data_IF_894480706981
#
_entry.id   IF_894480706981
#
_cell.length_a   1.000
_cell.length_b   1.000
_cell.length_c   1.000
_cell.angle_alpha   90.00
_cell.angle_beta   90.00
_cell.angle_gamma   90.00
#
_symmetry.space_group_name_H-M   'P 1'
#
loop_
_entity.id
_entity.type
_entity.pdbx_description
1 polymer ?
#
# COMPACT_ATOMS: atom_id res chain seq x y z
N UNK A 1 20.33 12.91 13.56
CA UNK A 1 19.89 11.00 13.12
C UNK A 1 18.80 10.53 13.24
N UNK A 2 17.90 10.41 12.32
CA UNK A 2 16.50 9.93 12.54
C UNK A 2 16.61 8.53 12.54
N UNK A 3 16.10 7.84 13.62
CA UNK A 3 16.09 6.48 13.42
C UNK A 3 14.85 5.84 12.66
N UNK A 4 14.82 5.30 11.67
CA UNK A 4 13.78 4.29 11.47
C UNK A 4 13.57 3.32 11.33
N UNK A 5 12.83 2.51 12.39
CA UNK A 5 12.50 1.01 12.74
C UNK A 5 11.10 0.62 12.32
N UNK A 6 11.47 -0.48 11.40
CA UNK A 6 10.39 -1.15 10.77
C UNK A 6 9.59 -2.62 11.62
N UNK A 7 8.41 -2.21 11.70
CA UNK A 7 7.63 -2.71 12.79
C UNK A 7 6.76 -3.89 11.68
N UNK A 8 6.88 -5.48 12.10
CA UNK A 8 5.98 -6.17 11.48
C UNK A 8 4.96 -6.88 12.75
N UNK A 9 3.82 -6.83 11.90
CA UNK A 9 2.63 -8.04 12.64
C UNK A 9 2.53 -9.03 11.97
N UNK A 10 2.59 -10.17 12.36
CA UNK A 10 1.92 -11.34 12.22
C UNK A 10 1.16 -11.68 12.71
N UNK A 11 -0.13 -12.33 12.57
CA UNK A 11 -1.42 -12.69 13.28
C UNK A 11 -1.62 -14.61 13.36
N UNK A 12 -2.24 -14.64 14.44
CA UNK A 12 -3.38 -16.30 14.24
C UNK A 12 -4.89 -15.61 14.71
N UNK A 13 -5.27 -16.63 14.34
CA UNK A 13 -6.38 -16.72 14.55
C UNK A 13 -7.06 -16.87 16.15
N UNK A 14 -8.83 -16.69 16.18
CA UNK A 14 -10.13 -16.34 15.78
C UNK A 14 -11.34 -16.22 16.40
N UNK A 15 -11.80 -15.99 16.03
CA UNK A 15 -13.45 -15.55 16.22
C UNK A 15 -14.46 -14.17 16.36
N UNK A 16 -15.50 -14.36 16.43
CA UNK A 16 -16.37 -13.38 15.93
C UNK A 16 -17.15 -12.90 16.89
N UNK A 17 -17.82 -11.00 16.38
CA UNK A 17 -18.86 -10.82 16.41
C UNK A 17 -18.86 -9.35 15.84
N UNK A 18 -19.84 -8.95 15.23
CA UNK A 18 -20.15 -8.05 14.32
C UNK A 18 -20.49 -7.12 13.80
N UNK A 19 -19.53 -6.19 12.94
CA UNK A 19 -20.13 -5.16 11.72
C UNK A 19 -19.41 -5.28 10.26
N UNK A 20 -18.55 -5.82 10.57
CA UNK A 20 -17.80 -6.47 9.46
C UNK A 20 -17.52 -7.82 9.35
N UNK A 21 -17.78 -8.75 8.79
CA UNK A 21 -17.39 -10.08 8.67
C UNK A 21 -16.48 -10.68 8.81
N UNK A 22 -15.84 -11.04 9.86
CA UNK A 22 -14.42 -11.48 10.24
C UNK A 22 -13.30 -10.54 11.64
N UNK A 23 -14.23 -9.00 11.69
CA UNK A 23 -13.49 -8.43 12.00
C UNK A 23 -14.39 -7.83 13.41
N UNK A 24 -13.43 -8.36 14.62
CA UNK A 24 -13.68 -8.11 15.82
C UNK A 24 -13.13 -6.62 16.64
N UNK A 25 -14.69 -6.14 17.05
CA UNK A 25 -14.49 -4.62 17.57
C UNK A 25 -15.04 -4.40 18.77
N UNK A 26 -15.26 -6.02 19.92
CA UNK A 26 -15.68 -6.15 21.39
C UNK A 26 -14.68 -6.05 21.87
N UNK A 27 -14.37 -5.51 23.38
CA UNK A 27 -13.03 -6.00 23.97
C UNK A 27 -13.69 -6.27 25.57
N UNK A 28 -12.86 -7.55 25.82
CA UNK A 28 -13.41 -7.75 27.57
C UNK A 28 -12.52 -6.69 27.94
N UNK A 29 -12.91 -5.77 29.03
CA UNK A 29 -12.39 -4.55 29.55
C UNK A 29 -12.09 -4.88 30.72
N UNK A 30 -10.84 -5.56 31.23
CA UNK A 30 -10.29 -5.63 32.50
C UNK A 30 -8.76 -4.97 32.50
N UNK A 31 -8.75 -4.10 33.49
CA UNK A 31 -7.40 -2.93 33.59
C UNK A 31 -6.23 -3.45 34.01
N UNK A 32 -5.56 -3.51 32.51
CA UNK A 32 -3.96 -4.02 32.67
C UNK A 32 -3.12 -2.93 31.50
N UNK A 33 -2.07 -2.91 31.93
CA UNK A 33 -1.10 -2.47 30.81
C UNK A 33 -0.98 -3.33 29.49
N UNK A 34 -1.30 -2.91 28.22
CA UNK A 34 -1.17 -3.55 27.21
C UNK A 34 0.03 -3.90 27.10
N UNK A 35 0.18 -5.14 26.96
CA UNK A 35 1.68 -5.15 26.95
C UNK A 35 1.89 -5.55 24.97
N UNK A 36 3.29 -5.85 24.39
CA UNK A 36 3.22 -6.47 23.13
C UNK A 36 2.79 -7.50 22.95
N UNK A 37 2.38 -8.36 23.78
CA UNK A 37 1.69 -9.49 23.57
C UNK A 37 0.14 -9.61 23.37
N UNK A 38 -0.24 -8.84 24.32
CA UNK A 38 -1.88 -8.03 23.76
C UNK A 38 -1.90 -7.76 22.20
N UNK A 39 -1.07 -7.05 21.62
CA UNK A 39 -0.72 -6.55 20.47
C UNK A 39 -0.98 -7.49 19.45
N UNK A 40 -0.18 -8.63 19.67
CA UNK A 40 0.39 -9.69 19.23
C UNK A 40 -1.36 -10.55 19.02
N UNK A 41 -1.83 -10.92 20.42
CA UNK A 41 -2.92 -11.67 20.06
C UNK A 41 -4.52 -10.65 19.48
N UNK A 42 -4.24 -9.29 19.70
CA UNK A 42 -5.64 -8.53 18.83
C UNK A 42 -5.55 -8.51 17.53
N UNK A 43 -3.89 -8.56 17.04
CA UNK A 43 -3.62 -8.62 15.68
C UNK A 43 -3.86 -10.18 14.76
N UNK A 44 -3.75 -11.14 15.86
CA UNK A 44 -4.28 -12.57 15.68
C UNK A 44 -5.78 -12.80 15.02
N UNK A 45 -6.64 -12.51 16.31
CA UNK A 45 -7.87 -12.38 15.90
C UNK A 45 -8.14 -11.54 14.83
N UNK A 46 -7.39 -10.88 13.73
CA UNK A 46 -7.94 -10.28 12.20
C UNK A 46 -7.36 -10.99 11.34
N UNK A 47 -6.20 -12.54 11.63
CA UNK A 47 -6.03 -13.01 10.46
C UNK A 47 -6.77 -13.47 9.30
N UNK A 48 -8.00 -14.06 9.82
CA UNK A 48 -9.05 -14.43 9.05
C UNK A 48 -8.97 -13.46 7.96
N UNK A 49 -9.21 -12.27 8.26
CA UNK A 49 -10.06 -11.41 7.62
C UNK A 49 -9.31 -10.55 6.86
N UNK A 50 -8.28 -10.62 7.44
CA UNK A 50 -7.12 -10.20 6.49
C UNK A 50 -6.45 -10.78 5.68
N UNK A 51 -6.25 -12.13 5.53
CA UNK A 51 -5.95 -13.03 4.16
C UNK A 51 -7.17 -13.01 3.91
N UNK A 52 -8.38 -13.03 3.57
CA UNK A 52 -9.76 -12.98 3.30
C UNK A 52 -10.31 -11.45 2.38
N UNK A 53 -9.58 -10.51 3.02
CA UNK A 53 -9.49 -9.28 2.16
C UNK A 53 -8.17 -9.16 1.14
N UNK A 54 -7.13 -9.64 1.56
CA UNK A 54 -5.95 -9.46 0.66
C UNK A 54 -6.35 -10.56 -0.80
N UNK A 55 -7.14 -11.88 -0.34
CA UNK A 55 -8.00 -12.51 -1.38
C UNK A 55 -8.60 -11.73 -2.51
N UNK A 56 -9.19 -10.68 -1.93
CA UNK A 56 -10.48 -10.30 -2.66
C UNK A 56 -10.18 -9.39 -3.37
N UNK A 57 -9.28 -8.20 -2.71
CA UNK A 57 -8.28 -7.19 -3.67
C UNK A 57 -7.07 -7.98 -4.70
N UNK A 58 -6.55 -9.13 -4.26
CA UNK A 58 -5.95 -9.91 -5.92
C UNK A 58 -6.79 -10.06 -6.67
N UNK A 59 -8.16 -10.78 -6.33
CA UNK A 59 -8.74 -10.83 -7.94
C UNK A 59 -9.00 -9.82 -8.84
N UNK A 60 -9.24 -8.76 -8.30
CA UNK A 60 -9.74 -7.36 -9.28
C UNK A 60 -8.30 -6.15 -8.86
N UNK A 61 -7.61 -6.44 -9.87
CA UNK A 61 -5.85 -5.72 -9.50
C UNK A 61 -6.37 -4.61 -10.32
N UNK A 62 -6.15 -3.26 -10.30
CA UNK A 62 -6.09 -2.44 -10.85
C UNK A 62 -4.86 -1.47 -11.18
N UNK A 63 -4.63 -0.69 -11.82
CA UNK A 63 -3.35 -0.42 -12.62
C UNK A 63 -3.29 1.32 -12.01
N UNK A 64 -2.30 1.49 -12.28
CA UNK A 64 -1.42 3.19 -11.83
C UNK A 64 -2.66 4.04 -12.20
N UNK A 65 -2.65 4.66 -10.72
CA UNK A 65 -4.28 5.67 -11.21
C UNK A 65 -5.48 5.85 -11.47
N UNK A 66 -5.41 3.94 -11.27
CA UNK A 66 -7.42 3.72 -11.48
C UNK A 66 -7.75 2.87 -10.59
N UNK A 67 -7.16 2.58 -9.61
CA UNK A 67 -7.18 1.94 -8.31
C UNK A 67 -8.73 2.22 -7.28
N UNK A 68 -9.54 2.66 -7.89
CA UNK A 68 -11.20 3.04 -7.72
C UNK A 68 -11.98 1.84 -6.85
N UNK A 69 -12.01 0.55 -7.50
CA UNK A 69 -12.53 -0.48 -6.74
C UNK A 69 -11.71 -0.74 -5.66
N UNK A 70 -10.68 -0.79 -5.52
CA UNK A 70 -9.46 -1.13 -4.46
C UNK A 70 -9.93 0.02 -3.21
N UNK A 71 -9.80 1.47 -4.04
CA UNK A 71 -9.75 2.43 -3.25
C UNK A 71 -11.76 2.54 -2.62
N UNK A 72 -12.32 1.56 -2.77
CA UNK A 72 -13.57 2.04 -2.62
C UNK A 72 -13.64 0.88 -1.81
N UNK A 73 -13.23 -0.44 -1.44
CA UNK A 73 -12.92 -1.48 -0.76
C UNK A 73 -12.60 -0.72 0.70
N UNK A 74 -11.15 -0.11 0.72
CA UNK A 74 -10.63 0.43 1.56
C UNK A 74 -11.41 1.00 2.52
N UNK A 75 -12.13 2.21 1.62
CA UNK A 75 -13.00 3.12 2.35
C UNK A 75 -14.34 2.73 2.60
N UNK A 76 -14.84 1.64 2.31
CA UNK A 76 -15.72 0.56 2.94
C UNK A 76 -15.73 0.23 4.43
N UNK A 77 -14.46 -0.59 3.95
CA UNK A 77 -13.76 -0.86 5.49
C UNK A 77 -13.78 0.16 6.80
N UNK A 78 -13.11 1.32 5.96
CA UNK A 78 -12.70 2.53 7.00
C UNK A 78 -14.12 2.91 7.77
N UNK A 79 -15.04 2.99 6.90
CA UNK A 79 -16.15 3.40 7.34
C UNK A 79 -17.24 2.62 8.76
N UNK A 80 -16.97 1.15 7.59
CA UNK A 80 -17.08 0.40 9.05
C UNK A 80 -16.70 0.41 10.35
N UNK A 81 -15.26 0.62 10.10
CA UNK A 81 -14.50 0.72 11.19
C UNK A 81 -14.89 2.45 12.17
N UNK A 82 -15.70 2.87 11.79
CA UNK A 82 -16.11 4.68 12.20
C UNK A 82 -14.60 5.61 12.39
N UNK A 83 -13.28 4.74 11.19
CA UNK A 83 -12.35 5.61 11.06
C UNK A 83 -12.47 6.79 10.22
N UNK A 84 -11.74 8.57 10.84
CA UNK A 84 -11.90 9.47 9.52
C UNK A 84 -10.88 9.06 8.81
N UNK A 85 -11.27 9.60 7.31
CA UNK A 85 -10.24 9.55 6.07
C UNK A 85 -10.39 10.14 5.24
N UNK A 86 -9.81 10.80 4.68
CA UNK A 86 -10.17 11.72 3.47
C UNK A 86 -9.52 10.90 2.13
N UNK A 87 -9.83 11.20 1.00
CA UNK A 87 -10.26 10.52 -0.22
C UNK A 87 -9.76 11.55 -1.17
N UNK A 88 -9.48 11.29 -2.65
CA UNK A 88 -8.73 12.38 -3.63
C UNK A 88 -7.45 12.56 -3.77
N UNK A 89 -6.75 12.23 -2.93
CA UNK A 89 -5.22 11.70 -2.83
C UNK A 89 -4.70 11.49 -4.24
N UNK A 90 -3.37 11.88 -4.50
CA UNK A 90 -2.73 11.28 -5.43
C UNK A 90 -3.34 11.53 -6.87
N UNK A 91 -3.30 12.80 -7.34
CA UNK A 91 -4.16 13.19 -8.78
C UNK A 91 -3.24 13.11 -9.68
N UNK A 92 -3.28 11.98 -10.98
CA UNK A 92 -2.34 11.96 -12.14
C UNK A 92 -2.64 13.24 -12.78
N UNK A 93 -1.32 14.11 -12.75
CA UNK A 93 -1.15 15.33 -13.38
C UNK A 93 -0.09 15.04 -14.60
N UNK A 94 0.26 14.20 -14.99
CA UNK A 94 0.98 13.92 -15.84
C UNK A 94 0.65 12.50 -16.92
N UNK A 95 -0.79 12.35 -16.60
CA UNK A 95 -1.04 11.26 -17.47
C UNK A 95 -0.45 11.18 -19.02
N UNK A 96 -0.79 12.78 -19.62
CA UNK A 96 0.18 12.48 -21.25
C UNK A 96 1.22 12.51 -21.41
N UNK A 97 2.55 12.33 -20.21
CA UNK A 97 3.74 11.93 -20.07
C UNK A 97 4.20 10.67 -20.04
N UNK A 98 3.07 10.12 -18.91
CA UNK A 98 2.81 8.31 -18.46
C UNK A 98 2.57 7.68 -19.88
N UNK A 99 1.14 8.33 -20.67
CA UNK A 99 0.76 7.46 -22.16
C UNK A 99 2.26 7.49 -22.97
N UNK A 100 2.77 8.96 -22.98
CA UNK A 100 4.03 9.13 -23.44
C UNK A 100 5.29 7.70 -23.98
N UNK A 101 5.07 7.20 -22.73
CA UNK A 101 5.80 6.50 -21.94
C UNK A 101 5.09 5.11 -22.28
N UNK A 102 4.56 4.80 -22.63
CA UNK A 102 3.69 3.63 -22.72
C UNK A 102 2.71 2.97 -21.32
N UNK A 103 2.75 3.54 -20.64
CA UNK A 103 2.14 3.64 -19.25
C UNK A 103 0.64 3.73 -19.46
N UNK A 104 -0.12 3.19 -19.32
CA UNK A 104 -1.88 3.01 -19.18
C UNK A 104 -2.37 3.21 -17.79
N UNK A 105 -2.60 4.89 -17.91
CA UNK A 105 -2.84 5.32 -16.55
C UNK A 105 -3.98 5.71 -16.14
N UNK A 106 -4.96 5.77 -15.03
CA UNK A 106 -6.22 6.24 -14.52
C UNK A 106 -5.95 7.75 -14.41
N UNK A 107 -6.88 8.83 -13.43
CA UNK A 107 -6.64 10.16 -13.47
C UNK A 107 -6.28 10.35 -12.05
N UNK A 108 -6.32 9.66 -11.16
CA UNK A 108 -5.96 9.20 -9.91
C UNK A 108 -6.86 10.11 -8.90
N UNK A 109 -6.55 10.67 -7.74
CA UNK A 109 -7.26 10.84 -6.56
C UNK A 109 -7.89 9.45 -5.94
N UNK A 110 -7.41 8.44 -6.27
CA UNK A 110 -7.47 7.17 -5.66
C UNK A 110 -7.05 7.15 -4.35
N UNK A 111 -5.70 7.61 -4.20
CA UNK A 111 -5.15 7.79 -2.67
C UNK A 111 -5.97 8.13 -1.48
N UNK A 112 -5.73 7.29 -0.21
CA UNK A 112 -6.56 7.87 0.97
C UNK A 112 -5.77 7.97 2.18
N UNK A 113 -6.13 9.01 2.68
CA UNK A 113 -5.69 9.42 4.27
C UNK A 113 -6.33 9.17 5.21
N UNK A 114 -6.31 8.18 6.29
CA UNK A 114 -7.04 8.15 7.70
C UNK A 114 -6.10 8.42 8.98
N UNK A 115 -7.16 8.80 9.64
CA UNK A 115 -6.32 9.25 11.02
C UNK A 115 -7.03 8.32 12.47
N UNK A 116 -6.27 7.81 13.31
CA UNK A 116 -7.14 7.38 14.62
C UNK A 116 -5.95 7.95 15.60
N UNK A 117 -6.65 7.80 16.74
CA UNK A 117 -6.24 8.53 17.91
C UNK A 117 -6.86 10.31 18.57
N UNK A 118 -6.08 11.08 19.05
CA UNK A 118 -6.21 12.13 19.49
C UNK A 118 -6.01 13.35 18.97
N UNK A 119 -5.76 13.40 17.74
CA UNK A 119 -5.53 14.22 16.82
C UNK A 119 -4.12 15.37 17.06
N UNK A 120 -3.68 15.03 18.26
CA UNK A 120 -2.35 15.67 18.38
C UNK A 120 -1.05 14.87 18.20
N UNK A 121 0.42 15.94 18.79
CA UNK A 121 1.36 15.16 18.40
C UNK A 121 1.46 14.02 19.76
N UNK A 122 2.27 13.02 19.37
CA UNK A 122 3.43 12.74 18.39
C UNK A 122 2.36 11.97 17.56
N UNK A 123 2.89 12.47 15.77
CA UNK A 123 2.00 11.63 14.98
C UNK A 123 2.83 10.48 14.29
N UNK A 124 2.48 9.40 13.53
CA UNK A 124 3.35 8.50 13.86
C UNK A 124 2.44 8.04 12.16
N UNK A 125 3.30 7.67 11.35
CA UNK A 125 2.51 7.81 9.53
C UNK A 125 2.70 6.11 9.51
N UNK A 126 1.80 5.28 9.10
CA UNK A 126 1.90 4.19 8.15
C UNK A 126 1.70 4.16 7.36
N UNK A 127 2.29 3.12 5.92
CA UNK A 127 1.67 2.96 4.31
C UNK A 127 1.53 2.34 3.88
N UNK A 128 0.64 1.98 3.28
CA UNK A 128 0.75 0.36 1.97
C UNK A 128 0.44 1.43 0.82
N UNK A 129 0.83 0.89 -0.17
CA UNK A 129 0.72 1.18 -1.57
C UNK A 129 -0.39 -0.15 -1.74
N UNK A 130 -1.38 0.34 -3.34
CA UNK A 130 -2.48 -0.03 -3.47
C UNK A 130 -2.95 -0.63 -4.99
N UNK A 131 -1.30 -0.39 -5.89
CA UNK A 131 -1.62 -0.34 -7.35
C UNK A 131 -1.09 -2.03 -7.36
N UNK A 132 -1.80 -2.25 -9.00
CA UNK A 132 -1.37 -3.21 -9.25
C UNK A 132 -0.33 -3.83 -10.83
N UNK A 133 0.38 -4.61 -11.60
CA UNK A 133 1.19 -4.65 -12.71
C UNK A 133 0.64 -5.32 -14.24
N UNK A 134 0.71 -4.73 -14.74
CA UNK A 134 -0.01 -5.48 -16.03
C UNK A 134 0.75 -6.46 -16.40
N UNK A 135 0.85 -7.64 -15.50
CA UNK A 135 1.12 -8.96 -15.71
C UNK A 135 0.27 -9.88 -15.65
N UNK A 136 0.01 -11.11 -16.67
CA UNK A 136 -0.58 -12.06 -17.04
C UNK A 136 -0.48 -12.75 -15.47
N UNK A 137 -1.22 -12.98 -14.71
CA UNK A 137 -0.94 -14.23 -13.46
C UNK A 137 -1.16 -15.67 -14.38
N UNK A 138 -0.26 -16.36 -14.12
CA UNK A 138 -0.29 -17.73 -14.37
C UNK A 138 -0.41 -18.79 -13.35
N UNK A 139 -0.70 -18.70 -12.12
CA UNK A 139 -0.91 -19.08 -10.92
C UNK A 139 -2.52 -19.47 -11.14
N UNK A 140 -2.60 -20.79 -10.90
CA UNK A 140 -3.90 -21.57 -10.50
C UNK A 140 -4.30 -21.48 -9.22
N UNK A 141 -5.30 -20.42 -8.70
CA UNK A 141 -5.57 -20.29 -7.39
C UNK A 141 -7.06 -19.85 -7.44
N UNK A 142 -7.48 -20.18 -6.27
CA UNK A 142 -9.42 -19.68 -6.43
C UNK A 142 -9.21 -17.81 -6.03
N UNK A 143 -8.17 -17.53 -5.69
CA UNK A 143 -8.23 -16.04 -5.72
C UNK A 143 -7.06 -15.24 -7.23
N UNK A 144 -7.29 -16.26 -7.55
CA UNK A 144 -6.52 -15.94 -9.01
C UNK A 144 -6.90 -14.19 -9.51
N UNK A 145 -6.54 -13.27 -10.24
CA UNK A 145 -6.77 -12.47 -10.59
C UNK A 145 -7.88 -12.84 -12.07
N UNK A 146 -9.18 -11.84 -12.06
CA UNK A 146 -10.42 -12.03 -12.93
C UNK A 146 -9.96 -11.13 -13.96
N UNK A 147 -8.78 -10.13 -13.58
CA UNK A 147 -8.47 -9.18 -15.01
C UNK A 147 -7.26 -9.67 -15.38
N UNK A 148 -8.02 -9.73 -16.74
CA UNK A 148 -7.06 -10.80 -18.08
C UNK A 148 -5.88 -9.44 -18.66
N UNK A 149 -4.80 -10.20 -18.12
CA UNK A 149 -3.28 -9.45 -18.16
C UNK A 149 -2.64 -8.56 -16.99
N UNK A 150 -3.59 -8.41 -15.83
CA UNK A 150 -2.96 -7.39 -14.40
C UNK A 150 -3.22 -9.02 -13.32
N UNK A 151 -2.47 -8.14 -12.63
CA UNK A 151 -2.12 -9.09 -11.18
C UNK A 151 -1.35 -8.37 -10.11
N UNK A 152 -1.68 -8.36 -8.96
CA UNK A 152 -1.12 -7.83 -7.96
C UNK A 152 0.61 -8.85 -7.41
N UNK A 153 1.62 -8.71 -8.38
CA UNK A 153 2.57 -9.33 -8.81
C UNK A 153 3.31 -8.92 -7.52
N UNK A 154 3.20 -7.48 -6.84
CA UNK A 154 4.08 -7.15 -6.23
C UNK A 154 3.70 -7.03 -4.73
N UNK A 155 2.83 -7.47 -4.68
CA UNK A 155 1.91 -8.10 -3.26
C UNK A 155 1.31 -6.69 -2.71
N UNK A 156 1.20 -5.22 -3.22
CA UNK A 156 0.50 -4.67 -2.48
C UNK A 156 -1.28 -4.80 -1.62
N UNK A 157 -1.42 -5.61 -2.52
CA UNK A 157 -3.06 -6.27 -2.20
C UNK A 157 -2.66 -6.90 -0.53
N UNK A 158 -1.54 -7.43 -0.09
CA UNK A 158 -1.13 -7.79 1.19
C UNK A 158 -1.15 -6.60 1.80
N UNK A 159 -0.37 -5.22 1.48
CA UNK A 159 0.28 -4.32 2.41
C UNK A 159 -0.76 -3.61 2.65
N UNK A 160 -1.82 -3.46 1.62
CA UNK A 160 -3.76 -2.80 1.84
C UNK A 160 -4.38 -3.64 2.64
N UNK A 161 -4.09 -4.47 2.86
CA UNK A 161 -4.76 -5.41 3.70
C UNK A 161 -4.38 -5.85 5.19
N UNK A 162 -2.74 -5.60 5.49
CA UNK A 162 -2.50 -5.58 6.72
C UNK A 162 -2.53 -4.24 7.21
N UNK A 163 -2.54 -3.37 6.68
CA UNK A 163 -3.10 -2.19 7.11
C UNK A 163 -4.04 -1.59 7.14
N UNK A 164 -5.14 -2.43 6.81
CA UNK A 164 -6.77 -2.84 7.06
C UNK A 164 -6.84 -3.01 8.53
N UNK A 165 -5.81 -4.08 8.78
CA UNK A 165 -6.04 -4.84 9.90
C UNK A 165 -5.48 -4.16 11.02
N UNK A 166 -4.35 -3.28 10.95
CA UNK A 166 -3.63 -2.55 11.85
C UNK A 166 -4.96 -1.10 12.36
N UNK A 167 -5.48 -0.97 11.01
CA UNK A 167 -6.91 0.42 11.26
C UNK A 167 -7.45 -0.60 12.54
N UNK A 168 -8.07 -1.87 12.37
CA UNK A 168 -9.17 -2.30 12.81
C UNK A 168 -8.37 -2.46 14.67
N UNK A 169 -7.17 -3.19 14.93
CA UNK A 169 -6.92 -3.11 15.71
C UNK A 169 -6.51 -1.85 16.81
N UNK A 170 -5.92 -0.53 15.94
CA UNK A 170 -5.62 0.60 16.33
C UNK A 170 -6.97 1.46 17.06
N UNK A 171 -8.01 1.03 16.21
CA UNK A 171 -9.25 1.63 16.24
C UNK A 171 -10.25 1.42 17.84
N UNK A 172 -10.03 -0.28 17.85
CA UNK A 172 -10.34 -0.75 19.04
C UNK A 172 -9.97 -0.32 20.27
N UNK A 173 -8.25 0.14 20.04
CA UNK A 173 -7.34 0.67 21.03
C UNK A 173 -7.65 2.05 21.15
N UNK A 174 -8.19 2.87 20.24
CA UNK A 174 -8.26 4.02 20.42
C UNK A 174 -7.72 5.30 21.79
N UNK A 175 -8.29 4.75 22.40
CA UNK A 175 -8.54 5.19 23.74
C UNK A 175 -6.94 5.68 24.45
N UNK A 176 -6.31 4.61 23.80
CA UNK A 176 -5.19 3.93 24.62
C UNK A 176 -4.00 4.92 23.84
N UNK A 177 -4.50 5.68 22.52
CA UNK A 177 -3.60 6.13 21.62
C UNK A 177 -3.45 7.70 22.27
N UNK A 178 -2.31 7.98 22.47
CA UNK A 178 -1.80 9.24 23.19
C UNK A 178 -2.10 10.45 21.95
N UNK A 179 -0.87 9.99 21.13
CA UNK A 179 -1.06 10.94 20.03
C UNK A 179 -2.05 10.21 18.73
N UNK A 180 -1.33 10.66 17.40
CA UNK A 180 -2.08 10.50 16.57
C UNK A 180 -1.22 9.25 15.60
N UNK A 181 -2.03 8.32 15.10
CA UNK A 181 -1.57 7.51 14.05
C UNK A 181 -2.02 7.78 12.64
N UNK A 182 -1.34 8.21 11.56
CA UNK A 182 -1.75 8.02 9.88
C UNK A 182 -1.63 7.17 9.50
N UNK A 183 -2.86 6.60 8.91
CA UNK A 183 -2.77 5.65 7.75
C UNK A 183 -3.02 6.10 6.31
N UNK A 184 -1.88 5.75 5.47
CA UNK A 184 -1.93 6.17 4.10
C UNK A 184 -1.89 5.10 3.52
N UNK A 185 -2.85 4.72 2.53
CA UNK A 185 -2.99 3.94 0.78
C UNK A 185 -2.60 5.11 0.03
N UNK A 186 -1.26 4.68 -0.43
CA UNK A 186 -0.76 5.29 -1.91
C UNK A 186 -1.21 4.03 -3.09
N UNK A 187 -1.70 5.01 -3.94
CA UNK A 187 -1.85 4.66 -5.32
C UNK A 187 -0.42 4.80 -6.24
N UNK A 188 -0.70 3.95 -7.09
CA UNK A 188 0.48 4.27 -8.21
C UNK A 188 2.25 4.57 -7.81
N UNK A 189 2.53 3.14 -6.93
CA UNK A 189 3.92 3.15 -6.85
C UNK A 189 4.58 2.42 -7.70
N UNK A 190 4.21 1.46 -8.80
CA UNK A 190 5.09 1.22 -9.72
C UNK A 190 5.16 1.96 -11.19
N UNK A 191 5.72 3.09 -10.81
CA UNK A 191 6.06 3.95 -11.91
C UNK A 191 4.96 5.24 -11.93
N UNK A 192 4.37 5.87 -11.28
CA UNK A 192 3.54 6.40 -11.20
C UNK A 192 3.68 7.61 -10.39
N UNK A 193 4.83 6.94 -9.57
CA UNK A 193 5.23 8.36 -8.41
C UNK A 193 3.97 8.79 -7.74
N UNK A 194 3.05 8.00 -7.23
CA UNK A 194 1.84 8.05 -6.09
C UNK A 194 2.29 8.89 -5.09
N UNK A 195 3.44 8.27 -4.50
CA UNK A 195 3.79 8.94 -3.11
C UNK A 195 4.22 10.22 -3.36
N UNK A 196 4.95 10.91 -4.24
CA UNK A 196 5.82 11.80 -4.70
C UNK A 196 4.31 12.79 -4.84
N UNK A 197 3.34 12.31 -5.74
CA UNK A 197 1.91 13.12 -5.68
C UNK A 197 1.57 13.13 -4.38
N UNK A 198 1.02 12.68 -3.36
CA UNK A 198 0.80 12.65 -1.69
C UNK A 198 1.28 13.90 -1.06
N UNK A 199 2.55 13.35 -1.02
CA UNK A 199 3.42 14.50 -0.56
C UNK A 199 3.28 16.10 -1.02
N UNK A 200 3.62 16.31 -2.34
CA UNK A 200 3.21 17.72 -3.53
C UNK A 200 1.80 18.12 -3.02
N UNK A 201 0.68 17.47 -2.46
CA UNK A 201 -1.01 17.83 -2.30
C UNK A 201 -0.74 17.87 -1.01
N UNK A 202 0.37 17.91 -0.11
CA UNK A 202 0.73 17.90 1.50
C UNK A 202 0.24 16.91 2.67
N UNK A 203 0.51 15.63 2.11
CA UNK A 203 0.12 14.66 3.21
C UNK A 203 1.34 14.96 4.05
N UNK A 204 2.46 15.16 4.44
CA UNK A 204 3.10 15.36 4.98
C UNK A 204 3.14 16.55 6.16
N UNK A 205 2.61 17.58 5.38
CA UNK A 205 2.19 18.81 5.75
C UNK A 205 1.01 18.50 6.66
N UNK A 206 0.27 17.97 6.82
CA UNK A 206 -1.20 17.87 7.76
C UNK A 206 -0.73 18.03 8.83
N UNK A 207 -1.12 18.99 9.74
CA UNK A 207 -0.82 18.71 11.06
C UNK A 207 -2.04 17.53 11.99
N UNK A 208 -0.99 16.92 13.00
CA UNK A 208 -0.26 16.73 13.86
C UNK A 208 0.52 16.30 12.50
N UNK A 209 2.08 17.05 12.63
CA UNK A 209 3.25 16.46 10.93
C UNK A 209 3.37 15.17 11.82
N UNK A 210 3.89 14.29 10.57
CA UNK A 210 4.20 12.88 10.82
C UNK A 210 6.09 12.98 11.77
N UNK A 211 6.19 12.78 12.71
CA UNK A 211 7.91 12.53 13.02
C UNK A 211 8.44 11.39 12.71
N UNK A 212 7.86 10.36 12.59
CA UNK A 212 8.18 9.06 11.92
C UNK A 212 7.18 8.68 10.87
N UNK A 213 8.01 7.41 9.71
CA UNK A 213 6.99 6.93 8.96
C UNK A 213 7.26 5.73 9.05
N UNK A 214 6.58 4.17 8.47
CA UNK A 214 6.47 3.89 8.57
C UNK A 214 6.34 2.77 7.17
N UNK A 215 6.88 2.10 6.63
CA UNK A 215 6.45 1.07 5.67
C UNK A 215 6.97 -0.24 5.73
N UNK A 216 6.24 -1.61 5.09
CA UNK A 216 7.26 -2.72 4.39
C UNK A 216 6.84 -2.94 3.28
N UNK A 217 7.38 -4.25 3.18
CA UNK A 217 7.57 -4.58 1.32
C UNK A 217 7.43 -6.17 1.79
N UNK A 218 6.50 -6.89 1.18
CA UNK A 218 6.79 -8.33 1.19
C UNK A 218 7.90 -8.76 0.44
N UNK A 219 8.68 -9.73 1.08
CA UNK A 219 10.06 -10.02 0.56
C UNK A 219 10.14 -11.78 0.52
N UNK A 220 10.37 -12.19 -1.01
CA UNK A 220 9.94 -13.54 -1.05
C UNK A 220 11.62 -14.17 -0.36
N UNK A 221 12.55 -13.46 -0.14
CA UNK A 221 13.45 -14.53 0.27
C UNK A 221 13.61 -14.55 1.43
N UNK A 222 12.94 -13.54 2.30
CA UNK A 222 13.09 -14.11 3.59
C UNK A 222 12.34 -15.33 4.14
N UNK A 223 12.64 -16.07 5.11
CA UNK A 223 11.42 -16.74 5.87
C UNK A 223 10.42 -16.16 6.33
N UNK A 224 9.36 -17.06 6.04
CA UNK A 224 7.78 -16.77 6.72
C UNK A 224 7.78 -16.51 8.35
N UNK A 225 7.59 -15.17 8.02
CA UNK A 225 7.52 -14.75 10.05
C UNK A 225 8.68 -14.22 10.82
N UNK A 226 9.67 -13.88 9.26
CA UNK A 226 10.61 -13.47 9.45
C UNK A 226 10.33 -11.60 8.96
N UNK A 227 11.58 -10.27 9.71
CA UNK A 227 11.29 -9.14 9.24
C UNK A 227 12.79 -8.92 9.36
N UNK A 228 13.02 -7.80 8.06
CA UNK A 228 14.56 -7.68 7.71
C UNK A 228 14.02 -5.99 7.79
N UNK A 229 15.55 -5.57 7.81
CA UNK A 229 15.39 -4.74 8.22
C UNK A 229 17.51 -3.81 8.37
N UNK A 230 18.11 -2.96 7.81
CA UNK A 230 19.11 -2.50 7.84
C UNK A 230 19.03 -0.96 7.99
N UNK A 231 20.33 -0.31 8.44
CA UNK A 231 20.12 1.48 8.40
C UNK A 231 20.54 2.09 7.18
N UNK A 232 20.59 2.71 6.49
CA UNK A 232 21.09 3.20 5.20
C UNK A 232 19.63 2.47 4.10
N UNK A 233 20.83 3.02 3.19
CA UNK A 233 19.63 2.55 1.91
C UNK A 233 19.64 0.78 1.98
N UNK A 234 18.49 0.84 1.45
CA UNK A 234 17.43 -0.45 1.42
C UNK A 234 17.50 -1.51 0.10
N UNK A 235 16.87 -0.47 -0.58
CA UNK A 235 16.39 -0.62 -2.07
C UNK A 235 17.60 0.08 -2.91
N UNK A 236 17.66 -0.74 -3.88
CA UNK A 236 18.27 0.48 -5.29
C UNK A 236 17.48 1.17 -5.55
N UNK A 237 18.05 2.29 -6.20
CA UNK A 237 17.55 3.26 -6.87
C UNK A 237 17.28 2.57 -8.20
N UNK A 238 15.93 3.23 -9.23
CA UNK A 238 15.69 2.77 -10.47
C UNK A 238 15.54 3.96 -11.04
N UNK A 239 15.99 3.85 -12.73
CA UNK A 239 16.08 5.17 -13.47
C UNK A 239 15.22 4.01 -14.66
N UNK A 240 14.41 5.10 -15.37
CA UNK A 240 13.93 4.90 -16.74
C UNK A 240 14.32 5.48 -18.14
N UNK A 241 15.46 4.99 -19.10
CA UNK A 241 15.79 5.82 -19.85
C UNK A 241 15.34 5.47 -21.69
N UNK A 242 15.34 6.24 -22.36
CA UNK A 242 14.62 5.62 -23.64
C UNK A 242 15.67 5.78 -24.45
N UNK A 243 16.25 4.82 -25.74
CA UNK A 243 17.63 5.14 -26.71
C UNK A 243 16.94 4.72 -27.82
N UNK A 244 17.13 6.07 -28.56
CA UNK A 244 16.21 6.38 -29.79
C UNK A 244 17.53 6.10 -30.62
N UNK A 245 17.58 5.31 -31.74
CA UNK A 245 18.65 5.17 -32.43
C UNK A 245 17.94 6.02 -34.17
N UNK A 246 18.30 6.83 -34.60
CA UNK A 246 17.81 7.06 -36.09
C UNK A 246 18.63 6.95 -36.52
N UNK A 247 18.10 6.65 -37.83
CA UNK A 247 19.03 6.81 -39.11
C UNK A 247 18.40 5.81 -40.38
N UNK A 248 19.34 6.11 -41.22
CA UNK A 248 18.37 5.31 -42.92
C UNK A 248 19.00 4.15 -42.58
N UNK A 249 17.88 2.95 -42.92
CA UNK A 249 17.83 1.59 -43.50
C UNK A 249 18.36 1.19 -44.64
N UNK A 250 19.63 0.11 -44.74
CA UNK A 250 20.31 -0.35 -45.76
C UNK A 250 20.56 -1.55 -44.80
N UNK A 251 21.71 -2.10 -46.23
CA UNK A 251 22.25 -3.73 -45.79
C UNK A 251 23.32 -3.57 -45.12
N UNK A 252 22.98 -4.32 -44.09
CA UNK A 252 24.16 -4.25 -42.88
C UNK A 252 25.54 -4.80 -43.58
N UNK A 253 26.15 -4.82 -44.40
CA UNK A 253 27.60 -5.41 -45.49
C UNK A 253 27.78 -3.91 -46.43
N UNK A 254 26.89 -2.75 -46.25
CA UNK A 254 27.49 -1.88 -46.71
C UNK A 254 27.22 -0.59 -45.60
N UNK A 255 28.14 -0.44 -44.76
CA UNK A 255 28.18 0.40 -43.53
C UNK A 255 28.78 1.71 -43.65
N UNK A 256 29.63 1.95 -44.88
CA UNK A 256 29.85 3.02 -45.09
C UNK A 256 28.80 3.72 -45.77
N UNK A 257 27.78 3.78 -46.40
CA UNK A 257 26.79 4.58 -47.04
C UNK A 257 25.64 4.97 -46.04
N UNK A 258 25.27 4.38 -44.96
CA UNK A 258 24.53 4.56 -43.80
C UNK A 258 25.04 5.38 -42.72
N UNK A 259 24.22 6.72 -42.41
CA UNK A 259 24.85 7.22 -41.40
C UNK A 259 23.71 7.56 -40.46
N UNK A 260 24.17 6.92 -39.19
CA UNK A 260 23.43 7.46 -37.51
C UNK A 260 23.25 8.48 -37.27
N UNK A 261 22.35 9.46 -37.17
CA UNK A 261 22.02 10.56 -36.55
C UNK A 261 22.11 10.54 -35.14
#
# INVERSE_FOLDING_TARGET
MRKVLTLVLVAAAATADETIPGVRLTRDDNQHQHTFADLWHDAGEQQDWVVQTRRELHRTPELLFDEKQTAAKITQVLTALQVNFTTGWAKNTKRAELAAKGFVSGEGGTGIVAQIGSGKEPCVLLRADIDGLPIHENVDSPWKSTEDGKMHACGHDGHAAMLLGAAAVLKRREAEIKGTIRLIWQPAEEGGAGGKRMVEEGVLSMEPKPQAAFGFHQWPFLPLGSIGGRPGPMLAATELFDIVVSGVGGHAAMFAIQRVT
#
